data_IF_302344222900
#
_entry.id   IF_302344222900
#
_cell.length_a   1.000
_cell.length_b   1.000
_cell.length_c   1.000
_cell.angle_alpha   90.00
_cell.angle_beta   90.00
_cell.angle_gamma   90.00
#
_symmetry.space_group_name_H-M   'P 1'
#
loop_
_entity.id
_entity.type
_entity.pdbx_description
1 polymer ?
2 non-polymer ?
3 non-polymer ?
4 water ?
#
# COMPACT_ATOMS: atom_id res chain seq x y z
N UNK A 3 -4.36 -20.79 -16.39
CA UNK A 3 -4.99 -20.17 -15.19
C UNK A 3 -4.88 -21.10 -13.99
N UNK A 4 -4.20 -20.60 -12.96
CA UNK A 4 -4.00 -21.31 -11.71
C UNK A 4 -5.27 -21.33 -10.82
N UNK A 5 -5.93 -20.18 -10.73
CA UNK A 5 -7.08 -20.00 -9.82
C UNK A 5 -8.31 -20.77 -10.25
N UNK A 6 -8.91 -21.46 -9.30
CA UNK A 6 -10.17 -22.16 -9.55
C UNK A 6 -11.38 -21.24 -9.47
N UNK A 7 -11.48 -20.47 -8.40
CA UNK A 7 -12.52 -19.46 -8.25
C UNK A 7 -11.88 -18.12 -8.61
N UNK A 8 -12.54 -17.38 -9.48
CA UNK A 8 -12.00 -16.11 -9.98
C UNK A 8 -12.50 -14.98 -9.10
N UNK A 9 -11.73 -13.91 -9.06
CA UNK A 9 -12.00 -12.77 -8.19
C UNK A 9 -11.74 -11.51 -9.01
N UNK A 10 -12.52 -10.46 -8.70
CA UNK A 10 -12.31 -9.12 -9.25
C UNK A 10 -12.32 -8.10 -8.13
N UNK A 11 -11.61 -6.99 -8.29
CA UNK A 11 -11.66 -5.87 -7.35
C UNK A 11 -13.09 -5.43 -7.10
N UNK A 12 -13.42 -5.16 -5.82
CA UNK A 12 -14.75 -4.63 -5.45
C UNK A 12 -15.00 -3.22 -5.97
N UNK A 13 -13.92 -2.46 -6.10
CA UNK A 13 -14.01 -1.06 -6.46
C UNK A 13 -12.98 -0.79 -7.53
N UNK A 14 -13.17 0.28 -8.30
CA UNK A 14 -12.20 0.67 -9.31
C UNK A 14 -11.87 -0.49 -10.24
N UNK A 15 -12.85 -1.33 -10.54
CA UNK A 15 -12.57 -2.56 -11.24
C UNK A 15 -12.02 -2.37 -12.65
N UNK A 16 -12.61 -1.43 -13.39
CA UNK A 16 -12.37 -1.34 -14.83
C UNK A 16 -11.49 -0.20 -15.25
N UNK A 17 -10.69 0.35 -14.33
CA UNK A 17 -9.85 1.49 -14.69
C UNK A 17 -9.02 1.24 -15.93
N UNK A 18 -8.43 0.05 -16.07
CA UNK A 18 -7.55 -0.24 -17.19
C UNK A 18 -8.25 -0.85 -18.40
N UNK A 19 -9.57 -0.78 -18.39
CA UNK A 19 -10.38 -0.85 -19.61
C UNK A 19 -10.81 0.54 -20.03
N UNK A 20 -11.14 1.40 -19.06
CA UNK A 20 -11.40 2.83 -19.30
C UNK A 20 -10.20 3.50 -19.96
N UNK A 21 -9.01 3.20 -19.43
CA UNK A 21 -7.75 3.71 -19.93
C UNK A 21 -7.12 2.66 -20.83
N UNK A 22 -6.31 3.15 -21.77
CA UNK A 22 -5.79 2.31 -22.84
C UNK A 22 -4.29 2.05 -22.72
N UNK A 23 -3.71 1.42 -23.74
CA UNK A 23 -2.30 1.08 -23.77
C UNK A 23 -1.36 2.24 -23.48
N UNK A 24 -1.75 3.44 -23.88
CA UNK A 24 -0.91 4.62 -23.65
C UNK A 24 -0.67 4.82 -22.16
N UNK A 25 -1.64 4.38 -21.37
CA UNK A 25 -1.57 4.50 -19.90
C UNK A 25 -0.86 3.34 -19.22
N UNK A 26 -1.21 2.11 -19.58
CA UNK A 26 -0.71 0.94 -18.82
C UNK A 26 0.30 0.05 -19.52
N UNK A 27 0.58 0.28 -20.80
CA UNK A 27 1.46 -0.60 -21.54
C UNK A 27 2.91 -0.12 -21.39
N UNK A 28 3.54 -0.50 -20.29
CA UNK A 28 4.91 -0.06 -20.01
C UNK A 28 5.99 -0.80 -20.80
N UNK A 29 5.68 -2.02 -21.25
CA UNK A 29 6.63 -2.80 -22.07
C UNK A 29 6.99 -2.06 -23.33
N UNK A 30 5.98 -1.42 -23.93
CA UNK A 30 6.16 -0.69 -25.17
C UNK A 30 6.38 0.79 -24.91
N UNK A 31 7.40 1.06 -24.10
CA UNK A 31 7.93 2.39 -23.92
C UNK A 31 9.45 2.31 -24.12
N UNK A 32 10.04 3.47 -24.41
CA UNK A 32 11.49 3.59 -24.48
C UNK A 32 11.88 4.73 -23.51
N UNK A 33 12.76 4.40 -22.58
CA UNK A 33 13.17 5.38 -21.57
C UNK A 33 14.23 6.32 -22.13
N UNK A 34 13.97 7.62 -21.99
CA UNK A 34 14.92 8.67 -22.33
C UNK A 34 15.79 8.93 -21.10
N UNK A 35 16.88 8.18 -20.96
CA UNK A 35 17.83 8.38 -19.86
C UNK A 35 18.62 9.64 -20.15
N UNK A 36 18.73 10.51 -19.15
CA UNK A 36 19.46 11.77 -19.30
C UNK A 36 20.79 11.65 -18.57
N UNK A 37 21.90 11.78 -19.29
CA UNK A 37 23.21 11.65 -18.66
C UNK A 37 23.45 12.83 -17.75
N UNK A 38 23.85 12.52 -16.52
CA UNK A 38 23.99 13.53 -15.48
C UNK A 38 25.38 14.16 -15.50
N UNK A 39 25.62 14.99 -16.51
CA UNK A 39 26.88 15.72 -16.60
C UNK A 39 26.88 17.00 -15.78
N UNK A 40 25.72 17.58 -15.48
CA UNK A 40 25.70 18.86 -14.76
C UNK A 40 24.50 19.11 -13.87
N UNK A 41 23.64 18.12 -13.70
CA UNK A 41 22.35 18.39 -13.06
C UNK A 41 22.23 18.07 -11.59
N UNK A 42 22.83 16.96 -11.13
CA UNK A 42 22.58 16.43 -9.79
C UNK A 42 23.88 16.07 -9.10
N UNK A 43 24.08 16.66 -7.93
CA UNK A 43 25.21 16.37 -7.08
C UNK A 43 24.74 15.39 -6.03
N UNK A 44 25.47 14.29 -5.87
CA UNK A 44 25.15 13.26 -4.89
C UNK A 44 25.82 13.66 -3.57
N UNK A 45 25.05 13.74 -2.49
CA UNK A 45 25.60 13.99 -1.17
C UNK A 45 25.51 12.67 -0.37
N UNK A 46 24.79 12.66 0.74
CA UNK A 46 24.90 11.53 1.67
C UNK A 46 23.86 10.45 1.44
N UNK A 47 24.22 9.22 1.83
CA UNK A 47 23.31 8.08 1.72
C UNK A 47 22.19 8.22 2.74
N UNK A 48 20.94 7.99 2.31
CA UNK A 48 19.79 8.07 3.22
C UNK A 48 19.15 6.71 3.49
N UNK A 49 19.45 5.73 2.65
CA UNK A 49 18.95 4.39 2.86
C UNK A 49 19.25 3.44 1.73
N UNK A 50 18.57 2.29 1.76
CA UNK A 50 18.73 1.26 0.74
C UNK A 50 17.52 0.32 0.72
N UNK A 54 18.35 -1.32 -4.37
CA UNK A 54 18.92 -0.02 -4.72
C UNK A 54 19.69 0.58 -3.55
N UNK A 55 20.58 1.54 -3.88
CA UNK A 55 21.18 2.45 -2.89
C UNK A 55 20.63 3.86 -3.13
N UNK A 56 20.22 4.50 -2.05
CA UNK A 56 19.47 5.77 -2.13
C UNK A 56 20.26 6.88 -1.46
N UNK A 57 20.41 8.00 -2.17
CA UNK A 57 21.21 9.12 -1.70
C UNK A 57 20.39 10.42 -1.72
N UNK A 58 20.67 11.30 -0.77
CA UNK A 58 20.22 12.67 -0.85
C UNK A 58 21.24 13.45 -1.66
N UNK A 59 20.74 14.30 -2.54
CA UNK A 59 21.57 15.11 -3.38
C UNK A 59 20.96 16.47 -3.53
N UNK A 60 21.53 17.22 -4.46
CA UNK A 60 21.10 18.59 -4.73
C UNK A 60 20.98 18.78 -6.23
N UNK A 61 19.92 19.47 -6.64
CA UNK A 61 19.81 20.00 -7.98
C UNK A 61 20.80 21.14 -8.07
N UNK A 62 21.70 21.09 -9.04
CA UNK A 62 22.76 22.09 -9.09
C UNK A 62 22.28 23.48 -9.52
N UNK A 63 21.27 23.57 -10.37
CA UNK A 63 20.75 24.89 -10.73
C UNK A 63 20.05 25.55 -9.52
N UNK A 64 18.98 24.92 -9.03
CA UNK A 64 18.13 25.53 -7.99
C UNK A 64 18.59 25.33 -6.56
N UNK A 65 19.49 24.38 -6.33
CA UNK A 65 20.03 24.05 -5.01
C UNK A 65 19.00 23.37 -4.10
N UNK A 66 17.91 22.88 -4.68
CA UNK A 66 16.86 22.16 -3.96
C UNK A 66 17.39 20.75 -3.69
N UNK A 67 17.18 20.24 -2.47
CA UNK A 67 17.47 18.83 -2.17
C UNK A 67 16.56 17.91 -2.98
N UNK A 68 17.15 16.80 -3.45
CA UNK A 68 16.44 15.73 -4.14
C UNK A 68 16.96 14.38 -3.61
N UNK A 69 16.31 13.30 -4.02
CA UNK A 69 16.74 11.94 -3.74
C UNK A 69 17.18 11.27 -5.04
N UNK A 70 18.30 10.56 -4.99
CA UNK A 70 18.78 9.77 -6.11
C UNK A 70 18.74 8.30 -5.73
N UNK A 71 17.92 7.55 -6.45
CA UNK A 71 17.77 6.11 -6.24
C UNK A 71 18.53 5.37 -7.33
N UNK A 72 19.68 4.82 -6.95
CA UNK A 72 20.60 4.12 -7.87
C UNK A 72 20.12 2.70 -8.07
N UNK A 73 19.84 2.35 -9.33
CA UNK A 73 19.28 1.06 -9.72
C UNK A 73 20.36 0.04 -10.08
N UNK A 74 20.16 -1.22 -9.66
CA UNK A 74 21.09 -2.30 -9.97
C UNK A 74 20.78 -2.93 -11.34
N UNK A 77 17.33 -5.26 -14.22
CA UNK A 77 15.89 -5.43 -14.01
C UNK A 77 15.08 -4.49 -14.93
N UNK A 78 15.35 -4.56 -16.22
CA UNK A 78 14.92 -3.54 -17.18
C UNK A 78 13.39 -3.35 -17.28
N UNK A 79 12.65 -4.44 -17.37
CA UNK A 79 11.20 -4.37 -17.53
C UNK A 79 10.54 -3.75 -16.30
N UNK A 80 11.03 -4.15 -15.12
CA UNK A 80 10.51 -3.62 -13.88
C UNK A 80 10.80 -2.13 -13.73
N UNK A 81 11.95 -1.67 -14.24
CA UNK A 81 12.28 -0.23 -14.22
C UNK A 81 11.29 0.53 -15.09
N UNK A 82 10.99 0.00 -16.28
CA UNK A 82 10.05 0.65 -17.17
C UNK A 82 8.66 0.77 -16.51
N UNK A 83 8.29 -0.26 -15.77
CA UNK A 83 7.01 -0.31 -15.07
C UNK A 83 6.95 0.74 -13.96
N UNK A 84 8.00 0.79 -13.16
CA UNK A 84 8.09 1.78 -12.08
C UNK A 84 7.99 3.22 -12.61
N UNK A 85 8.74 3.51 -13.67
CA UNK A 85 8.67 4.82 -14.31
C UNK A 85 7.29 5.15 -14.87
N UNK A 86 6.63 4.16 -15.52
CA UNK A 86 5.32 4.42 -16.09
C UNK A 86 4.28 4.73 -15.01
N UNK A 87 4.39 3.99 -13.91
CA UNK A 87 3.48 4.17 -12.78
C UNK A 87 3.71 5.53 -12.13
N UNK A 88 4.97 5.86 -11.87
CA UNK A 88 5.29 7.14 -11.24
C UNK A 88 4.81 8.31 -12.09
N UNK A 89 5.03 8.21 -13.41
CA UNK A 89 4.63 9.29 -14.29
C UNK A 89 3.10 9.37 -14.49
N UNK A 90 2.44 8.22 -14.57
CA UNK A 90 0.98 8.18 -14.64
C UNK A 90 0.41 8.89 -13.39
N UNK A 91 0.95 8.58 -12.22
CA UNK A 91 0.42 9.15 -10.99
C UNK A 91 0.69 10.65 -10.86
N UNK A 92 1.87 11.09 -11.29
CA UNK A 92 2.20 12.50 -11.09
C UNK A 92 1.61 13.39 -12.18
N UNK A 93 1.37 12.83 -13.37
CA UNK A 93 0.99 13.66 -14.53
C UNK A 93 -0.51 13.82 -14.78
N UNK A 94 -1.35 13.08 -14.05
CA UNK A 94 -2.78 13.14 -14.23
C UNK A 94 -3.28 14.55 -13.91
N UNK A 95 -3.86 15.19 -14.93
CA UNK A 95 -4.23 16.61 -14.79
C UNK A 95 -5.33 16.84 -13.73
N UNK A 96 -6.31 15.95 -13.73
CA UNK A 96 -7.47 16.02 -12.82
C UNK A 96 -7.58 14.67 -12.09
N UNK A 97 -6.87 14.55 -10.96
CA UNK A 97 -6.91 13.28 -10.25
C UNK A 97 -8.34 12.85 -9.94
N UNK A 98 -8.68 11.58 -10.17
CA UNK A 98 -10.09 11.19 -9.97
C UNK A 98 -10.64 11.45 -8.57
N UNK A 99 -9.77 11.32 -7.57
CA UNK A 99 -10.12 11.52 -6.19
C UNK A 99 -10.41 12.97 -5.81
N UNK A 100 -10.15 13.91 -6.72
CA UNK A 100 -10.53 15.31 -6.51
C UNK A 100 -11.92 15.65 -7.07
N UNK A 101 -12.52 14.75 -7.85
CA UNK A 101 -13.84 14.98 -8.45
C UNK A 101 -14.95 14.58 -7.47
N UNK A 102 -16.18 15.06 -7.68
CA UNK A 102 -17.30 14.61 -6.87
C UNK A 102 -17.47 13.11 -6.92
N UNK A 103 -17.80 12.54 -5.76
CA UNK A 103 -17.95 11.10 -5.60
C UNK A 103 -19.16 10.60 -6.39
N UNK A 104 -18.97 9.48 -7.09
CA UNK A 104 -20.04 8.80 -7.83
C UNK A 104 -20.07 7.35 -7.37
N UNK A 105 -21.00 7.01 -6.49
CA UNK A 105 -21.00 5.71 -5.85
C UNK A 105 -21.08 4.55 -6.84
N UNK A 106 -21.83 4.74 -7.91
CA UNK A 106 -22.03 3.67 -8.87
C UNK A 106 -20.80 3.46 -9.74
N UNK A 107 -19.93 4.47 -9.83
CA UNK A 107 -18.67 4.35 -10.53
C UNK A 107 -17.54 3.91 -9.59
N UNK A 108 -17.85 3.84 -8.32
CA UNK A 108 -16.89 3.41 -7.32
C UNK A 108 -17.05 1.91 -7.01
N UNK A 109 -18.25 1.53 -6.55
CA UNK A 109 -18.59 0.11 -6.31
C UNK A 109 -18.99 -0.57 -7.62
N UNK A 110 -17.99 -1.07 -8.31
CA UNK A 110 -18.12 -1.51 -9.69
C UNK A 110 -18.30 -3.01 -9.84
N UNK A 111 -17.91 -3.79 -8.84
CA UNK A 111 -18.10 -5.23 -8.82
C UNK A 111 -19.53 -5.54 -8.35
N UNK A 112 -20.34 -6.18 -9.20
CA UNK A 112 -21.77 -6.41 -8.94
C UNK A 112 -22.16 -7.83 -8.56
N UNK A 113 -21.21 -8.64 -8.14
CA UNK A 113 -21.59 -9.89 -7.50
C UNK A 113 -22.48 -9.54 -6.29
N UNK A 114 -23.54 -10.32 -6.08
CA UNK A 114 -24.37 -10.16 -4.88
C UNK A 114 -23.55 -10.39 -3.62
N UNK A 115 -22.68 -11.40 -3.65
CA UNK A 115 -21.85 -11.75 -2.50
C UNK A 115 -20.79 -10.69 -2.19
N UNK A 116 -20.49 -9.83 -3.16
CA UNK A 116 -19.50 -8.78 -2.96
C UNK A 116 -20.17 -7.49 -2.45
N UNK A 117 -21.42 -7.28 -2.82
CA UNK A 117 -22.15 -6.10 -2.36
C UNK A 117 -22.48 -6.14 -0.85
N UNK A 118 -22.49 -7.34 -0.26
CA UNK A 118 -22.67 -7.44 1.19
C UNK A 118 -21.49 -6.81 1.95
N UNK A 119 -20.38 -6.59 1.26
CA UNK A 119 -19.21 -5.97 1.92
C UNK A 119 -19.20 -4.45 1.85
N UNK A 120 -20.20 -3.84 1.22
CA UNK A 120 -20.33 -2.40 1.23
C UNK A 120 -20.63 -1.94 2.64
N UNK A 121 -19.79 -1.10 3.21
CA UNK A 121 -19.98 -0.66 4.59
C UNK A 121 -21.03 0.44 4.67
N UNK A 122 -21.67 0.56 5.85
CA UNK A 122 -22.65 1.65 6.04
C UNK A 122 -22.02 3.03 6.22
N UNK A 123 -20.69 3.09 6.25
CA UNK A 123 -19.94 4.34 6.33
C UNK A 123 -18.96 4.34 5.14
N UNK A 124 -18.62 5.53 4.70
CA UNK A 124 -17.66 5.72 3.61
C UNK A 124 -17.29 7.20 3.59
N UNK A 125 -16.03 7.50 3.30
CA UNK A 125 -15.63 8.87 3.05
C UNK A 125 -16.02 9.18 1.61
N UNK A 126 -16.93 10.12 1.41
CA UNK A 126 -17.53 10.36 0.09
C UNK A 126 -17.19 11.74 -0.46
N UNK A 127 -16.08 12.31 0.00
CA UNK A 127 -15.68 13.64 -0.37
C UNK A 127 -14.46 13.63 -1.25
N UNK A 128 -14.28 14.69 -2.05
CA UNK A 128 -13.00 14.89 -2.71
C UNK A 128 -11.86 15.00 -1.72
N UNK A 129 -10.67 14.60 -2.13
CA UNK A 129 -9.48 14.74 -1.28
C UNK A 129 -8.22 14.88 -2.15
N UNK A 130 -7.13 15.28 -1.49
CA UNK A 130 -5.86 15.53 -2.14
C UNK A 130 -4.84 14.39 -2.01
N UNK A 131 -5.28 13.15 -1.94
CA UNK A 131 -4.35 12.03 -1.89
C UNK A 131 -3.30 12.00 -2.99
N UNK A 132 -3.60 12.55 -4.17
CA UNK A 132 -2.57 12.64 -5.21
C UNK A 132 -1.31 13.36 -4.71
N UNK A 133 -1.48 14.30 -3.80
CA UNK A 133 -0.34 15.09 -3.36
C UNK A 133 0.55 14.30 -2.39
N UNK A 134 0.10 13.10 -2.01
CA UNK A 134 0.84 12.24 -1.08
C UNK A 134 1.63 11.16 -1.79
N UNK A 135 1.67 11.20 -3.12
CA UNK A 135 2.46 10.30 -3.92
C UNK A 135 3.80 10.99 -4.19
N UNK A 136 4.91 10.31 -3.92
CA UNK A 136 6.22 10.91 -4.20
C UNK A 136 6.31 11.28 -5.68
N UNK A 137 6.95 12.41 -5.97
CA UNK A 137 7.16 12.82 -7.36
C UNK A 137 8.51 12.42 -7.92
N UNK A 138 8.45 11.73 -9.05
CA UNK A 138 9.62 11.51 -9.89
C UNK A 138 9.97 12.78 -10.66
N UNK A 139 11.21 13.23 -10.50
CA UNK A 139 11.69 14.45 -11.17
C UNK A 139 12.50 14.18 -12.43
N UNK A 140 13.21 13.07 -12.47
CA UNK A 140 14.14 12.80 -13.59
C UNK A 140 14.59 11.36 -13.61
N UNK A 141 15.07 10.97 -14.79
CA UNK A 141 15.54 9.64 -15.08
C UNK A 141 16.92 9.85 -15.68
N UNK A 142 17.96 9.37 -14.99
CA UNK A 142 19.34 9.73 -15.31
C UNK A 142 20.28 8.52 -15.41
N UNK A 143 21.43 8.74 -16.02
CA UNK A 143 22.54 7.81 -15.90
C UNK A 143 23.79 8.54 -15.42
N UNK A 144 24.56 7.88 -14.56
CA UNK A 144 25.84 8.41 -14.12
C UNK A 144 26.71 8.62 -15.37
N UNK A 145 27.37 9.78 -15.47
CA UNK A 145 28.09 10.12 -16.71
C UNK A 145 29.38 9.32 -16.90
N UNK A 146 29.90 8.73 -15.83
CA UNK A 146 31.10 7.91 -15.87
C UNK A 146 30.75 6.42 -15.89
N UNK A 147 29.99 5.96 -14.88
CA UNK A 147 29.68 4.53 -14.76
C UNK A 147 28.52 4.09 -15.65
N UNK A 148 27.71 5.04 -16.09
CA UNK A 148 26.50 4.78 -16.91
C UNK A 148 25.37 4.08 -16.13
N UNK A 149 25.49 3.99 -14.82
CA UNK A 149 24.49 3.35 -13.96
C UNK A 149 23.21 4.18 -13.96
N UNK A 150 22.05 3.52 -14.14
CA UNK A 150 20.79 4.26 -14.18
C UNK A 150 20.31 4.63 -12.78
N UNK A 151 19.63 5.77 -12.69
CA UNK A 151 19.04 6.22 -11.43
C UNK A 151 17.76 6.98 -11.65
N UNK A 152 16.91 6.99 -10.62
CA UNK A 152 15.73 7.84 -10.59
C UNK A 152 15.93 8.98 -9.60
N UNK A 153 15.48 10.15 -9.97
CA UNK A 153 15.60 11.36 -9.16
C UNK A 153 14.20 11.72 -8.67
N UNK A 154 14.07 11.87 -7.35
CA UNK A 154 12.81 12.17 -6.70
C UNK A 154 12.87 13.44 -5.86
N UNK A 155 11.68 13.98 -5.65
CA UNK A 155 11.34 14.82 -4.51
C UNK A 155 11.98 14.30 -3.23
N UNK A 156 12.55 15.21 -2.44
CA UNK A 156 13.13 14.88 -1.13
C UNK A 156 12.13 15.15 0.00
N UNK A 157 12.01 14.19 0.92
CA UNK A 157 11.23 14.38 2.14
C UNK A 157 12.18 14.35 3.35
N UNK A 158 12.00 15.28 4.29
CA UNK A 158 12.79 15.28 5.54
C UNK A 158 12.22 14.23 6.51
N UNK A 159 12.48 12.97 6.20
CA UNK A 159 11.95 11.84 6.95
C UNK A 159 12.70 11.58 8.25
N UNK A 160 11.96 11.05 9.20
CA UNK A 160 12.53 10.43 10.40
C UNK A 160 12.10 8.96 10.37
N UNK A 161 13.08 8.06 10.49
CA UNK A 161 12.84 6.63 10.44
C UNK A 161 11.69 6.28 11.39
N UNK A 162 10.79 5.42 10.96
CA UNK A 162 9.63 5.07 11.75
C UNK A 162 9.95 4.57 13.16
N UNK A 163 11.10 3.91 13.30
CA UNK A 163 11.46 3.36 14.61
C UNK A 163 11.84 4.45 15.59
N UNK A 164 12.18 5.61 15.07
CA UNK A 164 12.47 6.79 15.86
C UNK A 164 11.24 7.67 16.01
N UNK A 165 10.47 7.82 14.93
CA UNK A 165 9.32 8.73 14.94
C UNK A 165 8.06 8.17 15.58
N UNK A 166 7.71 6.93 15.27
CA UNK A 166 6.41 6.44 15.69
C UNK A 166 6.20 6.45 17.19
N UNK A 167 7.23 6.10 18.00
CA UNK A 167 7.01 6.15 19.46
C UNK A 167 6.67 7.54 19.98
N UNK A 168 6.96 8.59 19.22
CA UNK A 168 6.66 9.98 19.59
C UNK A 168 5.21 10.38 19.34
N UNK A 169 4.51 9.65 18.48
CA UNK A 169 3.24 10.11 17.98
C UNK A 169 2.10 9.85 18.96
N UNK A 170 1.25 10.85 19.12
CA UNK A 170 0.05 10.70 19.90
C UNK A 170 -0.99 9.90 19.10
N UNK A 171 -2.05 9.47 19.78
CA UNK A 171 -3.18 8.81 19.16
C UNK A 171 -3.68 9.68 17.99
N UNK A 172 -3.94 10.95 18.23
CA UNK A 172 -4.48 11.80 17.18
C UNK A 172 -3.52 11.94 16.00
N UNK A 173 -2.22 11.97 16.27
CA UNK A 173 -1.24 12.05 15.19
C UNK A 173 -1.22 10.78 14.35
N UNK A 174 -1.32 9.62 14.99
CA UNK A 174 -1.39 8.37 14.24
C UNK A 174 -2.65 8.38 13.36
N UNK A 175 -3.78 8.79 13.92
CA UNK A 175 -5.01 8.93 13.12
C UNK A 175 -4.78 9.85 11.93
N UNK A 176 -4.12 10.99 12.15
CA UNK A 176 -3.85 11.94 11.07
C UNK A 176 -3.00 11.33 9.96
N UNK A 177 -1.90 10.68 10.31
CA UNK A 177 -0.99 10.18 9.26
C UNK A 177 -1.59 8.96 8.56
N UNK A 178 -2.30 8.12 9.27
CA UNK A 178 -2.87 6.95 8.62
C UNK A 178 -4.01 7.37 7.68
N UNK A 179 -4.70 8.46 7.99
CA UNK A 179 -5.68 9.04 7.06
C UNK A 179 -4.95 9.54 5.79
N UNK A 180 -3.82 10.23 5.95
CA UNK A 180 -3.03 10.66 4.80
C UNK A 180 -2.61 9.48 3.94
N UNK A 181 -2.22 8.38 4.55
CA UNK A 181 -1.80 7.20 3.82
C UNK A 181 -2.98 6.62 3.06
N UNK A 182 -4.15 6.55 3.69
CA UNK A 182 -5.34 6.08 3.00
C UNK A 182 -5.69 6.96 1.81
N UNK A 183 -5.52 8.27 1.94
CA UNK A 183 -5.78 9.15 0.80
C UNK A 183 -4.87 8.79 -0.37
N UNK A 184 -3.58 8.58 -0.09
CA UNK A 184 -2.62 8.14 -1.11
C UNK A 184 -3.04 6.85 -1.79
N UNK A 185 -3.47 5.87 -1.01
CA UNK A 185 -3.88 4.57 -1.55
C UNK A 185 -5.17 4.69 -2.33
N UNK A 186 -6.13 5.45 -1.83
CA UNK A 186 -7.38 5.66 -2.60
C UNK A 186 -7.03 6.27 -3.97
N UNK A 187 -6.13 7.26 -4.00
CA UNK A 187 -5.76 7.84 -5.26
C UNK A 187 -5.10 6.82 -6.18
N UNK A 188 -4.10 6.09 -5.70
CA UNK A 188 -3.45 5.19 -6.64
C UNK A 188 -4.39 4.06 -7.12
N UNK A 189 -5.27 3.59 -6.23
CA UNK A 189 -6.29 2.59 -6.64
C UNK A 189 -7.25 3.17 -7.67
N UNK A 190 -7.63 4.43 -7.50
CA UNK A 190 -8.52 5.10 -8.46
C UNK A 190 -7.86 5.22 -9.83
N UNK A 191 -6.54 5.17 -9.84
CA UNK A 191 -5.69 5.20 -11.04
C UNK A 191 -5.31 3.80 -11.55
N UNK A 192 -5.94 2.77 -10.98
CA UNK A 192 -5.79 1.43 -11.49
C UNK A 192 -4.46 0.79 -11.16
N UNK A 193 -3.85 1.24 -10.07
CA UNK A 193 -2.53 0.79 -9.63
C UNK A 193 -2.56 0.23 -8.21
N UNK A 194 -1.89 -0.92 -8.03
CA UNK A 194 -1.66 -1.53 -6.73
C UNK A 194 -0.24 -1.20 -6.33
N UNK A 195 -0.03 -0.72 -5.10
CA UNK A 195 1.33 -0.40 -4.66
C UNK A 195 2.15 -1.68 -4.43
N UNK A 196 1.58 -2.62 -3.67
CA UNK A 196 2.11 -3.94 -3.40
C UNK A 196 3.35 -3.98 -2.51
N UNK A 197 3.69 -2.88 -1.85
CA UNK A 197 4.78 -2.91 -0.86
C UNK A 197 4.55 -1.84 0.21
N UNK A 198 3.33 -1.73 0.69
CA UNK A 198 3.02 -0.76 1.74
C UNK A 198 3.62 -1.24 3.05
N UNK A 199 4.43 -0.38 3.68
CA UNK A 199 5.08 -0.67 4.96
C UNK A 199 5.73 0.64 5.43
N UNK A 200 6.09 0.75 6.71
CA UNK A 200 6.61 2.02 7.22
C UNK A 200 7.87 2.51 6.50
N UNK A 201 8.72 1.60 6.06
CA UNK A 201 9.93 1.97 5.37
C UNK A 201 9.67 2.68 4.05
N UNK A 202 8.47 2.48 3.49
CA UNK A 202 8.08 3.10 2.24
C UNK A 202 7.11 4.26 2.42
N UNK A 203 7.02 4.77 3.64
CA UNK A 203 6.18 5.92 3.96
C UNK A 203 7.04 6.98 4.61
N UNK A 204 7.30 8.05 3.87
CA UNK A 204 8.15 9.13 4.36
C UNK A 204 7.28 10.17 5.06
N UNK A 205 7.68 10.58 6.27
CA UNK A 205 6.95 11.57 7.02
C UNK A 205 7.88 12.66 7.51
N UNK A 206 7.54 13.90 7.16
CA UNK A 206 8.20 15.12 7.67
C UNK A 206 7.24 15.69 8.72
N UNK A 207 7.46 15.36 9.99
CA UNK A 207 6.49 15.61 11.03
C UNK A 207 6.23 17.10 11.29
N UNK A 208 7.26 17.91 11.20
CA UNK A 208 7.06 19.34 11.53
C UNK A 208 6.08 19.96 10.52
N UNK A 209 6.10 19.46 9.27
CA UNK A 209 5.22 19.95 8.22
C UNK A 209 3.98 19.09 7.98
N UNK A 210 3.82 18.04 8.78
CA UNK A 210 2.66 17.13 8.71
C UNK A 210 2.51 16.57 7.31
N UNK A 211 3.66 16.28 6.70
CA UNK A 211 3.78 15.86 5.32
C UNK A 211 4.06 14.36 5.25
N UNK A 212 3.26 13.64 4.46
CA UNK A 212 3.43 12.20 4.27
C UNK A 212 3.52 11.89 2.78
N UNK A 213 4.48 11.04 2.38
CA UNK A 213 4.63 10.63 0.98
C UNK A 213 4.82 9.12 0.91
N UNK A 214 4.04 8.48 0.05
CA UNK A 214 4.18 7.06 -0.25
C UNK A 214 5.24 6.91 -1.34
N UNK A 215 6.30 6.19 -1.03
CA UNK A 215 7.44 6.01 -1.92
C UNK A 215 7.59 4.56 -2.35
N UNK A 216 8.63 4.31 -3.13
CA UNK A 216 9.05 2.97 -3.54
C UNK A 216 7.99 2.21 -4.31
N UNK A 217 7.83 2.66 -5.54
CA UNK A 217 6.84 2.11 -6.48
C UNK A 217 7.42 1.01 -7.37
N UNK A 218 8.55 0.46 -6.97
CA UNK A 218 9.22 -0.56 -7.77
C UNK A 218 8.53 -1.91 -7.82
N UNK A 219 7.58 -2.18 -6.90
CA UNK A 219 6.78 -3.41 -6.97
C UNK A 219 5.36 -3.15 -7.42
N UNK A 220 5.02 -1.89 -7.68
CA UNK A 220 3.66 -1.53 -8.07
C UNK A 220 3.27 -2.11 -9.41
N UNK A 221 1.98 -2.35 -9.60
CA UNK A 221 1.50 -2.96 -10.84
C UNK A 221 0.12 -2.40 -11.18
N UNK A 222 -0.19 -2.41 -12.49
CA UNK A 222 -1.51 -2.07 -13.00
C UNK A 222 -2.48 -3.22 -12.74
N UNK A 223 -3.67 -2.86 -12.24
CA UNK A 223 -4.74 -3.83 -12.01
C UNK A 223 -5.55 -4.08 -13.30
N UNK A 224 -5.54 -5.34 -13.73
CA UNK A 224 -6.28 -5.81 -14.90
C UNK A 224 -7.18 -6.94 -14.44
N UNK A 225 -8.43 -6.88 -14.85
CA UNK A 225 -9.45 -7.83 -14.34
C UNK A 225 -9.07 -9.27 -14.71
N UNK A 226 -9.10 -10.13 -13.68
CA UNK A 226 -8.77 -11.55 -13.77
C UNK A 226 -7.33 -11.86 -14.18
N UNK A 227 -6.42 -10.90 -14.05
CA UNK A 227 -5.02 -11.18 -14.27
C UNK A 227 -4.47 -11.94 -13.07
N UNK A 228 -3.65 -12.96 -13.32
CA UNK A 228 -2.96 -13.69 -12.25
C UNK A 228 -1.57 -13.12 -12.10
N UNK A 229 -1.31 -12.54 -10.92
CA UNK A 229 -0.06 -11.86 -10.64
C UNK A 229 0.93 -12.74 -9.90
N UNK A 230 2.19 -12.33 -10.00
CA UNK A 230 3.27 -12.87 -9.20
C UNK A 230 2.97 -12.58 -7.73
N UNK A 231 3.09 -13.60 -6.88
CA UNK A 231 2.88 -13.39 -5.44
C UNK A 231 4.17 -13.07 -4.69
N UNK A 232 5.31 -13.10 -5.36
CA UNK A 232 6.59 -12.67 -4.74
C UNK A 232 6.74 -11.15 -4.72
N UNK A 233 5.85 -10.51 -3.98
CA UNK A 233 5.80 -9.07 -3.86
C UNK A 233 5.59 -8.74 -2.38
N UNK A 234 5.48 -7.44 -2.07
CA UNK A 234 5.50 -6.95 -0.70
C UNK A 234 6.77 -7.38 -0.01
N UNK A 235 6.76 -7.30 1.32
CA UNK A 235 7.85 -7.72 2.17
C UNK A 235 7.22 -8.62 3.21
N UNK A 236 7.95 -9.66 3.64
CA UNK A 236 7.41 -10.79 4.41
C UNK A 236 6.40 -10.42 5.46
N UNK A 237 6.77 -9.49 6.35
CA UNK A 237 5.92 -9.18 7.48
C UNK A 237 4.58 -8.54 7.10
N UNK A 238 4.47 -8.02 5.87
CA UNK A 238 3.30 -7.28 5.41
C UNK A 238 2.56 -7.98 4.30
N UNK A 239 3.00 -9.19 3.96
CA UNK A 239 2.36 -9.97 2.91
C UNK A 239 0.99 -10.45 3.35
N UNK A 240 0.01 -10.21 2.50
CA UNK A 240 -1.32 -10.70 2.78
C UNK A 240 -1.43 -12.20 2.54
N UNK A 241 -2.45 -12.81 3.15
CA UNK A 241 -2.67 -14.25 2.97
C UNK A 241 -2.73 -14.70 1.52
N UNK A 242 -3.29 -13.86 0.63
CA UNK A 242 -3.37 -14.22 -0.79
C UNK A 242 -1.98 -14.49 -1.35
N UNK A 243 -0.97 -13.78 -0.89
CA UNK A 243 0.40 -13.98 -1.42
C UNK A 243 0.96 -15.28 -0.84
N UNK A 244 0.65 -15.52 0.41
CA UNK A 244 1.25 -16.66 1.11
C UNK A 244 0.65 -17.98 0.66
N UNK A 245 -0.61 -17.96 0.23
CA UNK A 245 -1.27 -19.18 -0.26
C UNK A 245 -1.26 -19.28 -1.78
N UNK A 246 -0.61 -18.31 -2.46
CA UNK A 246 -0.49 -18.26 -3.91
C UNK A 246 -1.85 -18.17 -4.61
N UNK A 247 -2.72 -17.29 -4.08
CA UNK A 247 -3.95 -16.90 -4.77
C UNK A 247 -3.59 -15.69 -5.60
N UNK A 248 -3.46 -15.92 -6.89
CA UNK A 248 -2.81 -14.96 -7.80
C UNK A 248 -3.73 -13.87 -8.30
N UNK A 249 -5.03 -14.06 -8.21
CA UNK A 249 -5.98 -13.13 -8.80
C UNK A 249 -6.40 -12.07 -7.77
N UNK A 250 -5.39 -11.38 -7.22
CA UNK A 250 -5.59 -10.43 -6.17
C UNK A 250 -5.72 -9.01 -6.76
N UNK A 251 -5.92 -8.02 -5.89
CA UNK A 251 -6.21 -6.67 -6.35
C UNK A 251 -5.77 -5.62 -5.32
N UNK A 252 -6.30 -4.41 -5.45
CA UNK A 252 -5.95 -3.28 -4.56
C UNK A 252 -6.02 -3.63 -3.07
N UNK A 253 -6.90 -4.55 -2.73
CA UNK A 253 -7.16 -4.93 -1.35
C UNK A 253 -5.91 -5.54 -0.68
N UNK A 254 -4.95 -6.01 -1.45
CA UNK A 254 -3.65 -6.40 -0.91
C UNK A 254 -3.05 -5.27 -0.08
N UNK A 255 -3.17 -4.04 -0.58
CA UNK A 255 -2.58 -2.87 0.06
C UNK A 255 -3.29 -2.57 1.39
N UNK A 256 -4.56 -2.92 1.48
CA UNK A 256 -5.30 -2.69 2.73
C UNK A 256 -4.92 -3.68 3.82
N UNK A 257 -4.57 -4.91 3.42
CA UNK A 257 -3.95 -5.83 4.39
C UNK A 257 -2.67 -5.23 4.93
N UNK A 258 -1.78 -4.81 4.04
CA UNK A 258 -0.52 -4.24 4.45
C UNK A 258 -0.73 -3.03 5.36
N UNK A 259 -1.64 -2.16 4.97
CA UNK A 259 -2.05 -1.04 5.79
C UNK A 259 -2.49 -1.48 7.19
N UNK A 260 -3.37 -2.47 7.27
CA UNK A 260 -3.84 -2.99 8.54
C UNK A 260 -2.73 -3.52 9.39
N UNK A 261 -1.75 -4.19 8.78
CA UNK A 261 -0.62 -4.76 9.53
C UNK A 261 0.23 -3.63 10.11
N UNK A 262 0.43 -2.61 9.30
CA UNK A 262 1.16 -1.42 9.74
C UNK A 262 0.40 -0.75 10.89
N UNK A 263 -0.90 -0.61 10.74
CA UNK A 263 -1.74 0.00 11.77
C UNK A 263 -1.65 -0.80 13.07
N UNK A 264 -1.82 -2.12 12.99
CA UNK A 264 -1.76 -2.97 14.20
C UNK A 264 -0.43 -2.82 14.89
N UNK A 265 0.65 -2.78 14.13
CA UNK A 265 1.96 -2.59 14.73
C UNK A 265 2.06 -1.29 15.50
N UNK A 266 1.53 -0.22 14.94
CA UNK A 266 1.60 1.12 15.58
C UNK A 266 0.75 1.17 16.84
N UNK A 267 -0.46 0.65 16.75
CA UNK A 267 -1.43 0.73 17.83
C UNK A 267 -1.03 -0.17 19.01
N UNK A 268 -0.58 -1.38 18.70
CA UNK A 268 -0.22 -2.36 19.74
C UNK A 268 1.26 -2.29 20.14
N UNK A 269 2.03 -1.44 19.47
CA UNK A 269 3.45 -1.28 19.74
C UNK A 269 4.16 -2.64 19.72
N UNK A 270 3.93 -3.36 18.63
CA UNK A 270 4.48 -4.69 18.41
C UNK A 270 4.90 -4.70 16.95
N UNK A 271 6.20 -4.62 16.72
CA UNK A 271 6.74 -4.37 15.40
C UNK A 271 7.84 -5.38 15.10
N UNK A 272 7.67 -6.19 14.04
CA UNK A 272 6.45 -6.25 13.24
C UNK A 272 5.35 -6.99 14.00
N UNK A 273 4.13 -6.87 13.52
CA UNK A 273 2.99 -7.44 14.21
C UNK A 273 2.92 -8.98 14.03
N UNK A 274 3.06 -9.42 12.80
CA UNK A 274 3.11 -10.82 12.44
C UNK A 274 4.55 -11.12 12.09
N UNK A 275 5.29 -11.70 13.05
CA UNK A 275 6.72 -11.88 12.92
C UNK A 275 7.11 -13.30 12.51
N UNK A 276 6.92 -13.60 11.23
CA UNK A 276 7.29 -14.91 10.70
C UNK A 276 8.80 -15.05 10.54
N UNK A 277 9.29 -16.26 10.75
CA UNK A 277 10.71 -16.59 10.64
C UNK A 277 11.03 -17.17 9.27
N UNK A 278 10.00 -17.34 8.46
CA UNK A 278 10.13 -17.84 7.10
C UNK A 278 8.85 -17.47 6.37
N UNK A 279 8.79 -17.78 5.08
CA UNK A 279 7.61 -17.52 4.29
C UNK A 279 6.42 -18.35 4.78
N UNK A 280 6.69 -19.64 5.00
CA UNK A 280 5.70 -20.56 5.51
C UNK A 280 5.27 -20.17 6.92
N UNK A 281 6.23 -19.81 7.77
CA UNK A 281 5.91 -19.46 9.16
C UNK A 281 5.15 -18.13 9.26
N UNK A 282 5.33 -17.25 8.28
CA UNK A 282 4.57 -16.00 8.26
C UNK A 282 3.07 -16.29 8.22
N UNK A 283 2.67 -17.28 7.43
CA UNK A 283 1.26 -17.63 7.34
C UNK A 283 0.81 -18.24 8.65
N UNK A 284 1.67 -19.09 9.23
CA UNK A 284 1.32 -19.69 10.50
C UNK A 284 1.11 -18.62 11.58
N UNK A 285 1.96 -17.60 11.60
CA UNK A 285 1.81 -16.49 12.54
C UNK A 285 0.48 -15.71 12.37
N UNK A 286 0.04 -15.56 11.13
CA UNK A 286 -1.25 -14.94 10.87
C UNK A 286 -2.40 -15.81 11.38
N UNK A 287 -2.34 -17.10 11.07
CA UNK A 287 -3.40 -18.02 11.43
C UNK A 287 -3.49 -18.16 12.94
N UNK A 288 -2.36 -18.08 13.64
CA UNK A 288 -2.36 -18.11 15.10
C UNK A 288 -3.10 -16.94 15.74
N UNK A 289 -3.32 -15.87 14.96
CA UNK A 289 -4.13 -14.75 15.41
C UNK A 289 -5.57 -14.83 14.91
N UNK A 290 -5.75 -14.90 13.59
CA UNK A 290 -7.08 -14.91 12.98
C UNK A 290 -7.82 -16.24 13.12
N UNK A 291 -7.07 -17.32 13.38
CA UNK A 291 -7.66 -18.65 13.65
C UNK A 291 -7.81 -19.53 12.43
N UNK A 292 -7.72 -20.85 12.63
CA UNK A 292 -7.82 -21.82 11.56
C UNK A 292 -9.23 -21.93 10.95
N UNK A 293 -10.27 -21.74 11.76
CA UNK A 293 -11.64 -21.90 11.29
C UNK A 293 -11.91 -20.98 10.09
N UNK A 294 -11.65 -19.70 10.27
CA UNK A 294 -11.88 -18.74 9.20
C UNK A 294 -10.88 -18.93 8.06
N UNK A 295 -9.68 -19.42 8.38
CA UNK A 295 -8.70 -19.77 7.34
C UNK A 295 -9.26 -20.85 6.41
N UNK A 296 -9.79 -21.92 6.99
CA UNK A 296 -10.37 -23.00 6.19
C UNK A 296 -11.54 -22.52 5.34
N UNK A 297 -12.36 -21.64 5.89
CA UNK A 297 -13.51 -21.11 5.17
C UNK A 297 -13.03 -20.33 3.96
N UNK A 298 -11.97 -19.58 4.15
CA UNK A 298 -11.32 -18.85 3.06
C UNK A 298 -10.77 -19.74 1.96
N UNK A 299 -10.02 -20.79 2.32
CA UNK A 299 -9.52 -21.71 1.31
C UNK A 299 -10.66 -22.34 0.54
N UNK A 300 -11.75 -22.65 1.24
CA UNK A 300 -12.91 -23.27 0.60
C UNK A 300 -13.60 -22.31 -0.36
N UNK A 301 -13.75 -21.05 0.06
CA UNK A 301 -14.42 -20.04 -0.82
C UNK A 301 -13.74 -19.93 -2.18
N UNK A 302 -12.41 -19.96 -2.20
CA UNK A 302 -11.64 -19.80 -3.43
C UNK A 302 -11.10 -21.12 -4.00
N UNK A 303 -11.40 -22.24 -3.33
CA UNK A 303 -10.89 -23.55 -3.72
C UNK A 303 -9.39 -23.54 -3.93
N UNK A 304 -8.71 -23.01 -2.91
CA UNK A 304 -7.26 -22.90 -2.90
C UNK A 304 -6.66 -24.17 -2.35
N UNK A 305 -5.61 -24.63 -3.00
CA UNK A 305 -4.72 -25.65 -2.47
C UNK A 305 -3.43 -24.95 -2.08
N UNK A 306 -2.98 -25.19 -0.86
CA UNK A 306 -1.76 -24.57 -0.37
C UNK A 306 -0.54 -24.94 -1.23
N UNK A 307 0.42 -24.00 -1.37
CA UNK A 307 1.63 -24.26 -2.14
C UNK A 307 2.41 -25.47 -1.58
N UNK A 308 3.30 -26.02 -2.40
CA UNK A 308 3.94 -27.31 -2.10
C UNK A 308 4.73 -27.37 -0.79
N UNK A 309 5.14 -26.21 -0.27
CA UNK A 309 5.95 -26.15 0.94
C UNK A 309 5.15 -26.43 2.22
N UNK A 310 3.82 -26.36 2.13
CA UNK A 310 2.95 -26.37 3.30
C UNK A 310 2.43 -27.74 3.63
N UNK A 311 2.57 -28.12 4.90
CA UNK A 311 1.68 -29.12 5.48
C UNK A 311 0.33 -28.46 5.73
N UNK A 312 -0.69 -29.28 5.95
CA UNK A 312 -2.01 -28.79 6.37
C UNK A 312 -1.88 -27.92 7.62
N UNK A 313 -2.65 -26.84 7.64
CA UNK A 313 -2.59 -25.90 8.75
C UNK A 313 -3.09 -26.58 10.02
N UNK A 314 -2.30 -26.48 11.09
CA UNK A 314 -2.72 -26.96 12.41
C UNK A 314 -3.91 -26.12 12.91
N UNK A 315 -4.57 -26.60 13.95
CA UNK A 315 -5.72 -25.91 14.52
C UNK A 315 -5.31 -24.90 15.59
N UNK A 316 -5.71 -23.65 15.38
CA UNK A 316 -5.47 -22.56 16.30
C UNK A 316 -6.78 -21.83 16.49
N UNK A 317 -7.12 -21.50 17.73
CA UNK A 317 -8.31 -20.73 18.04
C UNK A 317 -7.96 -19.26 17.89
N UNK A 318 -8.88 -18.49 17.29
CA UNK A 318 -8.67 -17.06 17.10
C UNK A 318 -8.25 -16.38 18.39
N UNK A 319 -7.25 -15.50 18.28
CA UNK A 319 -6.83 -14.66 19.38
C UNK A 319 -7.50 -13.30 19.24
N UNK A 320 -8.43 -12.98 20.15
CA UNK A 320 -9.07 -11.67 20.08
C UNK A 320 -8.07 -10.52 20.17
N UNK A 321 -8.37 -9.42 19.47
CA UNK A 321 -7.49 -8.26 19.41
C UNK A 321 -7.20 -7.70 20.81
N UNK A 322 -8.18 -7.76 21.70
CA UNK A 322 -8.00 -7.18 23.04
C UNK A 322 -6.85 -7.86 23.83
N UNK A 323 -6.46 -9.07 23.43
CA UNK A 323 -5.34 -9.77 24.07
C UNK A 323 -3.98 -9.12 23.79
N UNK A 324 -3.91 -8.22 22.80
CA UNK A 324 -2.66 -7.52 22.49
C UNK A 324 -2.55 -6.20 23.25
N UNK A 325 -3.59 -5.85 23.99
CA UNK A 325 -3.63 -4.61 24.77
C UNK A 325 -2.78 -4.77 26.02
N UNK A 326 -1.97 -3.77 26.31
CA UNK A 326 -1.21 -3.72 27.58
C UNK A 326 -1.06 -2.28 28.04
N UNK A 327 -0.51 -2.07 29.24
CA UNK A 327 -0.45 -0.72 29.80
C UNK A 327 0.41 0.22 28.95
N UNK A 328 1.39 -0.35 28.25
CA UNK A 328 2.28 0.40 27.38
C UNK A 328 1.61 0.92 26.10
N UNK A 329 0.57 0.23 25.63
CA UNK A 329 -0.12 0.63 24.40
C UNK A 329 -1.59 1.06 24.56
N UNK A 330 -2.12 1.07 25.78
CA UNK A 330 -3.57 1.27 25.95
C UNK A 330 -4.06 2.67 25.59
N UNK A 331 -3.15 3.65 25.64
CA UNK A 331 -3.44 5.00 25.18
C UNK A 331 -3.76 5.02 23.69
N UNK A 332 -3.27 4.01 22.96
CA UNK A 332 -3.57 3.86 21.53
C UNK A 332 -4.62 2.80 21.23
N UNK A 333 -4.61 1.71 22.00
CA UNK A 333 -5.46 0.55 21.72
C UNK A 333 -6.73 0.48 22.54
N UNK A 334 -6.88 1.38 23.51
CA UNK A 334 -7.97 1.27 24.51
C UNK A 334 -9.30 1.90 24.13
N UNK A 335 -9.68 1.82 22.86
CA UNK A 335 -11.02 2.22 22.44
C UNK A 335 -11.60 1.21 21.45
N UNK A 336 -12.92 1.19 21.36
CA UNK A 336 -13.60 0.18 20.56
C UNK A 336 -13.39 0.42 19.07
N UNK A 337 -13.21 1.68 18.69
CA UNK A 337 -13.14 2.07 17.29
C UNK A 337 -11.89 1.50 16.62
N UNK A 338 -10.75 1.63 17.27
CA UNK A 338 -9.51 1.15 16.64
C UNK A 338 -9.54 -0.37 16.49
N UNK A 339 -10.12 -1.07 17.46
CA UNK A 339 -10.17 -2.53 17.41
C UNK A 339 -11.05 -2.96 16.23
N UNK A 340 -12.18 -2.27 16.05
CA UNK A 340 -13.08 -2.57 14.94
C UNK A 340 -12.43 -2.27 13.58
N UNK A 341 -11.70 -1.17 13.51
CA UNK A 341 -10.98 -0.80 12.28
C UNK A 341 -9.97 -1.87 11.90
N UNK A 342 -9.13 -2.25 12.87
CA UNK A 342 -8.13 -3.27 12.62
C UNK A 342 -8.82 -4.57 12.20
N UNK A 343 -9.86 -4.96 12.92
CA UNK A 343 -10.54 -6.20 12.62
C UNK A 343 -11.09 -6.28 11.19
N UNK A 344 -11.50 -5.12 10.67
CA UNK A 344 -12.12 -5.03 9.34
C UNK A 344 -11.11 -4.87 8.20
N UNK A 345 -9.85 -4.68 8.55
CA UNK A 345 -8.76 -4.64 7.59
C UNK A 345 -8.04 -6.00 7.48
N UNK A 346 -7.76 -6.61 8.63
CA UNK A 346 -7.07 -7.87 8.67
C UNK A 346 -8.05 -9.03 8.58
N UNK A 347 -8.51 -9.28 7.37
CA UNK A 347 -9.39 -10.40 7.02
C UNK A 347 -8.68 -11.26 6.00
N UNK A 348 -8.78 -12.58 6.12
CA UNK A 348 -8.19 -13.47 5.12
C UNK A 348 -8.70 -13.15 3.72
N UNK A 349 -10.02 -13.13 3.58
CA UNK A 349 -10.68 -12.87 2.30
C UNK A 349 -10.48 -11.40 1.94
N UNK A 350 -9.76 -11.21 0.85
CA UNK A 350 -9.43 -9.88 0.40
C UNK A 350 -10.68 -9.07 0.08
N UNK A 351 -11.72 -9.76 -0.42
CA UNK A 351 -12.99 -9.09 -0.74
C UNK A 351 -13.67 -8.50 0.52
N UNK A 352 -13.43 -9.09 1.68
CA UNK A 352 -14.10 -8.66 2.90
C UNK A 352 -13.49 -7.41 3.49
N UNK A 353 -12.23 -7.16 3.17
CA UNK A 353 -11.51 -6.04 3.77
C UNK A 353 -12.14 -4.72 3.38
N UNK A 354 -12.08 -3.76 4.28
CA UNK A 354 -12.42 -2.39 3.93
C UNK A 354 -11.59 -1.94 2.75
N UNK A 355 -12.23 -1.18 1.87
CA UNK A 355 -11.49 -0.40 0.88
C UNK A 355 -10.92 0.88 1.52
N UNK A 356 -10.05 1.58 0.82
CA UNK A 356 -9.48 2.81 1.37
C UNK A 356 -10.57 3.86 1.72
N UNK A 357 -11.55 4.11 0.84
CA UNK A 357 -12.63 5.06 1.15
C UNK A 357 -13.48 4.64 2.31
N UNK A 358 -13.79 3.34 2.36
CA UNK A 358 -14.54 2.84 3.52
C UNK A 358 -13.76 3.05 4.79
N UNK A 359 -12.48 2.70 4.79
CA UNK A 359 -11.66 2.89 5.96
C UNK A 359 -11.61 4.36 6.35
N UNK A 360 -11.49 5.26 5.39
CA UNK A 360 -11.46 6.70 5.70
C UNK A 360 -12.77 7.17 6.34
N UNK A 361 -13.86 6.44 6.09
CA UNK A 361 -15.16 6.75 6.67
C UNK A 361 -15.38 6.18 8.03
N UNK A 362 -14.44 5.36 8.50
CA UNK A 362 -14.63 4.65 9.75
C UNK A 362 -14.73 5.63 10.93
N UNK A 363 -15.53 5.28 11.96
CA UNK A 363 -15.56 6.11 13.18
C UNK A 363 -14.22 6.53 13.82
N UNK A 364 -13.21 5.67 13.79
CA UNK A 364 -11.87 6.02 14.28
C UNK A 364 -11.33 7.33 13.66
N UNK A 365 -11.66 7.62 12.41
CA UNK A 365 -11.18 8.84 11.78
C UNK A 365 -12.08 10.06 11.93
N UNK A 366 -13.14 9.94 12.72
CA UNK A 366 -14.04 11.07 12.90
C UNK A 366 -13.30 12.35 13.35
N UNK A 367 -12.37 12.26 14.33
CA UNK A 367 -11.69 13.50 14.75
C UNK A 367 -10.85 14.16 13.65
N UNK A 368 -10.36 13.35 12.72
CA UNK A 368 -9.60 13.90 11.61
C UNK A 368 -10.54 14.52 10.58
N UNK A 369 -11.62 13.84 10.25
CA UNK A 369 -12.57 14.37 9.30
C UNK A 369 -13.18 15.69 9.80
N UNK A 370 -13.43 15.79 11.10
CA UNK A 370 -14.08 16.99 11.65
C UNK A 370 -13.22 18.25 11.48
N UNK A 371 -11.91 18.08 11.33
CA UNK A 371 -10.99 19.22 11.20
C UNK A 371 -10.70 19.59 9.75
N UNK A 372 -11.25 18.88 8.78
CA UNK A 372 -10.87 19.14 7.38
C UNK A 372 -11.32 20.51 6.87
N UNK A 373 -12.61 20.79 6.98
CA UNK A 373 -13.19 22.01 6.43
C UNK A 373 -12.78 23.22 7.25
N UNK A 374 -12.38 24.28 6.56
CA UNK A 374 -11.85 25.47 7.20
C UNK A 374 -12.75 26.66 6.90
X LIG B 1 12.52 -1.91 -0.93
X LIG B 1 11.42 -1.61 0.02
X LIG B 1 11.94 -2.31 -2.37
X LIG B 1 13.43 -3.12 -0.37
X LIG B 1 13.52 -0.47 -1.07
X LIG B 1 14.03 0.19 -2.61
X LIG B 1 15.35 -0.40 -2.91
X LIG B 1 13.04 -0.07 -3.84
X LIG B 1 14.27 1.78 -2.35
X LIG B 1 13.24 2.86 -1.71
X LIG B 1 12.69 3.70 -2.85
X LIG B 1 12.23 2.18 -0.78
X LIG B 1 14.20 3.79 -0.81
X LIG B 1 14.94 3.13 0.23
X LIG B 1 15.06 3.92 1.53
X LIG B 1 15.71 5.18 1.29
X LIG B 1 13.75 4.27 2.22
X LIG B 1 13.23 3.24 3.06
X LIG B 1 14.13 5.50 3.01
X LIG B 1 14.62 5.19 4.32
X LIG B 1 15.25 6.17 2.20
X LIG B 1 14.59 7.27 1.47
X LIG B 1 13.91 7.18 0.32
X LIG B 1 13.40 8.36 -0.04
X LIG B 1 13.75 9.23 0.92
X LIG B 1 13.53 10.67 1.18
X LIG B 1 12.86 11.37 0.39
X LIG B 1 14.08 11.19 2.29
X LIG B 1 14.80 10.49 3.19
X LIG B 1 15.29 11.14 4.26
X LIG B 1 15.03 9.16 3.01
X LIG B 1 14.54 8.52 1.93
X LIG C 1 11.51 0.60 0.08
#
# INVERSE_FOLDING_TARGET
GHMKCRVWSEARVYTNINKQRTEEYWDYENTVIDWSTNTKDYEIENKVGRGKYSEVFQGVKLDSKVKIVIKMLKPVKKKKIKREIKILTDLSNEKVPPTTLPFQKDQYYTNQKEDVLKFIRPYIFDQPHNGHANIIHLFDIIKDPISKTPALVFEYVDNVDFRILYPKLTDLEIRFYMFELLKALDYCHSMGIMHRDVKPHNVMIDHKNKKLRLIDWGLAEFYHVNMEYNVRVASRFFKGPELLVDYRMYDYSLDLWSFGTMLASMIFKREPFFHGTSNTDQLVKIVKVLGTSDFEKYLLKYEITLPREFYDMDQYIRKPWHRFINDGNKHLSGNDEIIDLIDNLLRYDHQERLTAKEAMGHPWFAPIREQIEK
GNP PG O1G O2G O3G N3B PB O1B O2B O3A PA O1A O2A O5' C5' C4' O4' C3' O3' C2' O2' C1' N9 C8 N7 C5 C6 O6 N1 C2 N2 N3 C4
MG MG
#
